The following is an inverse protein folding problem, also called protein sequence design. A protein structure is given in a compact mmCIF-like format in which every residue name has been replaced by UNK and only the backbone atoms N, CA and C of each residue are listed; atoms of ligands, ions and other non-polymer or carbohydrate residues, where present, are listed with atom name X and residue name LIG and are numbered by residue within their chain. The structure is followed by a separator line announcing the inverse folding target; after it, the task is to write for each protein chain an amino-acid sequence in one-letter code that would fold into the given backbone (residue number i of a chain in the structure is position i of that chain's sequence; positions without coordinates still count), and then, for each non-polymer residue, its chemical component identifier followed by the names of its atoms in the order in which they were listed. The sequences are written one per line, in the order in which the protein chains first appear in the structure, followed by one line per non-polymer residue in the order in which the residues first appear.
data_IF_409888174809
#
_entry.id   IF_409888174809
#
_cell.length_a   1.000
_cell.length_b   1.000
_cell.length_c   1.000
_cell.angle_alpha   90.00
_cell.angle_beta   90.00
_cell.angle_gamma   90.00
#
_symmetry.space_group_name_H-M   'P 1'
#
loop_
_entity.id
_entity.type
_entity.pdbx_description
1 polymer ?
#
# COMPACT_ATOMS: atom_id res chain seq x y z
N UNK A 1 -4.43 -71.67 27.95
CA UNK A 1 -5.80 -72.30 26.60
C UNK A 1 -6.29 -71.23 26.38
N UNK A 2 -5.73 -70.62 25.05
CA UNK A 2 -5.77 -70.51 23.72
C UNK A 2 -7.23 -70.28 23.51
N UNK A 3 -6.98 -68.89 22.40
CA UNK A 3 -8.29 -69.37 21.31
C UNK A 3 -9.78 -68.61 22.59
N UNK A 4 -10.50 -67.72 21.38
CA UNK A 4 -10.13 -66.69 19.88
C UNK A 4 -10.60 -65.70 20.37
N UNK A 5 -9.98 -64.35 19.84
CA UNK A 5 -10.32 -63.71 18.48
C UNK A 5 -11.76 -63.98 17.46
N UNK A 6 -12.12 -62.84 17.24
CA UNK A 6 -13.31 -62.65 16.61
C UNK A 6 -14.57 -62.01 17.13
N UNK A 7 -14.60 -60.56 17.45
CA UNK A 7 -15.40 -59.30 16.83
C UNK A 7 -14.93 -58.10 17.10
N UNK A 8 -13.95 -58.43 15.88
CA UNK A 8 -13.41 -56.47 15.16
C UNK A 8 -14.74 -56.37 14.24
N UNK A 9 -14.83 -55.08 14.33
CA UNK A 9 -15.86 -54.39 13.15
C UNK A 9 -17.33 -54.77 13.13
N UNK A 10 -17.79 -53.87 14.07
CA UNK A 10 -19.27 -53.29 13.99
C UNK A 10 -18.97 -52.09 15.15
N UNK A 11 -18.36 -50.78 14.79
CA UNK A 11 -18.46 -49.57 15.38
C UNK A 11 -18.40 -48.75 14.50
N UNK A 12 -18.58 -48.84 12.78
CA UNK A 12 -18.71 -47.50 11.74
C UNK A 12 -19.70 -48.26 10.83
N UNK A 13 -21.04 -47.72 11.72
CA UNK A 13 -22.05 -48.28 10.95
C UNK A 13 -23.19 -47.53 11.64
N UNK A 14 -23.24 -46.42 12.88
CA UNK A 14 -24.11 -46.11 13.04
C UNK A 14 -24.73 -44.40 12.13
N UNK A 15 -26.18 -45.09 11.54
CA UNK A 15 -26.63 -44.05 10.46
C UNK A 15 -27.83 -43.26 11.62
N UNK A 16 -26.98 -42.01 10.92
CA UNK A 16 -27.91 -40.57 10.92
C UNK A 16 -29.02 -40.95 11.73
N UNK A 17 -29.91 -39.74 12.57
CA UNK A 17 -31.28 -39.30 12.69
C UNK A 17 -31.09 -38.74 13.55
N UNK A 18 -30.46 -37.02 13.44
CA UNK A 18 -30.69 -36.01 14.35
C UNK A 18 -30.93 -35.08 13.40
N UNK A 19 -32.02 -34.94 12.94
CA UNK A 19 -32.49 -34.04 12.06
C UNK A 19 -34.27 -33.32 12.87
N UNK A 20 -33.91 -32.44 14.10
CA UNK A 20 -35.16 -31.30 13.77
C UNK A 20 -34.48 -30.12 14.86
N UNK A 21 -33.99 -28.90 14.16
CA UNK A 21 -34.79 -27.91 14.73
C UNK A 21 -34.03 -26.79 15.53
N UNK A 22 -32.44 -26.30 14.82
CA UNK A 22 -32.45 -24.99 15.78
C UNK A 22 -32.17 -24.11 14.86
N UNK A 23 -32.55 -23.68 14.38
CA UNK A 23 -32.35 -22.61 12.98
C UNK A 23 -31.57 -21.32 13.63
N UNK A 24 -30.44 -21.79 13.40
CA UNK A 24 -29.37 -20.37 13.97
C UNK A 24 -28.70 -20.70 12.39
N UNK A 25 -29.49 -20.31 11.60
CA UNK A 25 -28.08 -20.02 9.99
C UNK A 25 -27.08 -19.72 10.61
N UNK A 26 -25.89 -19.80 10.02
CA UNK A 26 -24.54 -19.74 9.95
C UNK A 26 -24.49 -18.35 9.75
N UNK A 27 -24.66 -17.40 10.78
CA UNK A 27 -24.14 -15.74 10.01
C UNK A 27 -23.04 -15.96 9.62
N UNK A 28 -23.22 -15.82 8.71
CA UNK A 28 -21.35 -15.23 7.69
C UNK A 28 -21.22 -13.71 8.21
N UNK A 29 -20.47 -13.69 9.52
CA UNK A 29 -20.02 -12.45 10.03
C UNK A 29 -19.48 -11.66 8.93
N UNK A 30 -20.54 -10.68 8.55
CA UNK A 30 -20.49 -9.88 7.53
C UNK A 30 -18.73 -9.66 7.26
N UNK A 31 -18.41 -9.88 5.87
CA UNK A 31 -17.15 -9.75 5.79
C UNK A 31 -17.73 -8.06 5.63
N UNK A 32 -16.45 -7.66 5.75
CA UNK A 32 -16.21 -5.87 5.27
C UNK A 32 -17.29 -4.57 6.47
N UNK A 33 -16.59 -4.66 7.93
CA UNK A 33 -16.57 -3.17 7.96
C UNK A 33 -15.50 -2.35 7.89
N UNK A 34 -15.53 -2.33 6.15
CA UNK A 34 -14.82 -1.07 5.80
C UNK A 34 -14.88 0.03 5.70
N UNK A 35 -14.92 0.27 7.47
CA UNK A 35 -15.28 1.80 7.60
C UNK A 35 -14.14 2.80 6.60
N UNK A 36 -14.50 3.96 6.45
CA UNK A 36 -13.10 4.59 6.02
C UNK A 36 -11.90 4.91 7.24
N UNK A 37 -10.80 4.46 6.42
CA UNK A 37 -9.90 4.85 7.42
C UNK A 37 -8.80 5.55 7.08
N UNK A 38 -8.00 6.73 7.95
CA UNK A 38 -6.99 7.30 7.74
C UNK A 38 -5.18 6.35 7.79
N UNK A 39 -4.81 6.38 7.00
CA UNK A 39 -3.15 5.72 7.09
C UNK A 39 -2.40 7.12 5.92
N UNK A 40 -1.56 6.45 6.07
CA UNK A 40 -0.30 6.89 5.59
C UNK A 40 0.36 6.28 4.78
N UNK A 41 0.38 6.91 3.44
CA UNK A 41 0.94 6.96 1.79
C UNK A 41 2.10 7.31 1.90
N UNK A 42 3.31 6.65 1.23
CA UNK A 42 4.56 6.91 1.13
C UNK A 42 4.94 6.86 -0.73
N UNK A 43 5.93 7.76 -0.98
CA UNK A 43 6.38 7.01 -2.03
C UNK A 43 7.43 7.52 -2.40
N UNK A 44 8.76 7.21 -2.85
CA UNK A 44 10.23 7.65 -2.77
C UNK A 44 11.04 7.06 -4.41
N UNK A 45 12.00 7.96 -4.93
CA UNK A 45 12.74 7.77 -5.98
C UNK A 45 13.68 8.17 -5.92
N UNK A 46 15.02 7.37 -6.13
CA UNK A 46 16.26 7.79 -6.03
C UNK A 46 17.17 7.56 -6.85
N UNK A 47 18.05 8.22 -7.33
CA UNK A 47 19.36 7.63 -7.75
C UNK A 47 21.14 8.22 -7.25
N UNK A 48 21.79 7.50 -6.74
CA UNK A 48 23.10 8.08 -6.12
C UNK A 48 24.03 7.09 -6.40
N UNK A 49 25.16 8.26 -6.81
CA UNK A 49 26.28 7.49 -7.57
C UNK A 49 27.60 7.82 -6.30
N UNK A 50 27.24 8.53 -5.78
CA UNK A 50 28.57 8.73 -4.43
C UNK A 50 27.54 9.66 -3.69
N UNK A 51 28.40 9.77 -2.27
CA UNK A 51 27.57 10.63 -1.13
C UNK A 51 27.61 11.94 -1.43
N UNK A 52 28.29 12.70 -2.86
CA UNK A 52 28.08 13.77 -3.21
C UNK A 52 27.50 14.08 -4.57
N UNK A 53 27.11 12.93 -5.43
CA UNK A 53 26.17 12.56 -6.29
C UNK A 53 24.77 11.97 -5.80
N UNK A 54 23.84 12.76 -5.91
CA UNK A 54 22.42 11.95 -5.64
C UNK A 54 21.42 12.68 -6.52
N UNK A 55 20.13 12.12 -6.70
CA UNK A 55 18.65 12.79 -6.93
C UNK A 55 17.88 12.11 -6.32
N UNK A 56 16.83 12.67 -5.71
CA UNK A 56 15.99 12.02 -4.36
C UNK A 56 14.59 12.77 -4.87
N UNK A 57 13.60 12.06 -5.00
CA UNK A 57 12.05 12.33 -4.94
C UNK A 57 11.39 11.50 -4.02
N UNK A 58 10.93 12.10 -2.98
CA UNK A 58 9.88 11.92 -2.06
C UNK A 58 8.35 12.81 -1.94
N UNK A 59 7.46 11.57 -1.52
CA UNK A 59 5.97 12.08 -1.29
C UNK A 59 5.99 11.29 0.22
N UNK A 60 5.19 12.28 0.85
CA UNK A 60 4.26 11.05 2.14
C UNK A 60 3.14 12.09 2.62
N UNK A 61 2.12 11.94 2.76
CA UNK A 61 1.26 11.99 3.10
C UNK A 61 -0.39 11.28 3.78
N UNK A 62 -1.32 11.70 4.53
CA UNK A 62 -1.85 11.14 5.18
C UNK A 62 -3.02 11.23 4.41
N UNK A 63 -4.02 10.07 4.01
CA UNK A 63 -4.81 9.61 3.37
C UNK A 63 -6.17 9.00 3.88
N UNK A 64 -7.35 9.53 3.49
CA UNK A 64 -8.74 8.83 3.43
C UNK A 64 -8.75 7.77 2.53
N UNK A 65 -8.85 6.40 2.85
CA UNK A 65 -9.01 5.17 2.07
C UNK A 65 -10.57 4.99 2.67
N UNK A 66 -11.72 4.84 1.70
CA UNK A 66 -13.05 4.21 2.03
C UNK A 66 -13.09 3.00 0.87
N UNK A 67 -13.23 1.90 1.36
CA UNK A 67 -13.88 0.68 0.65
C UNK A 67 -12.97 0.51 -0.01
N UNK A 68 -11.48 0.17 0.53
CA UNK A 68 -10.15 0.16 -0.24
C UNK A 68 -10.00 1.26 -1.51
N UNK A 69 -10.41 2.44 -1.42
CA UNK A 69 -10.22 3.28 -2.72
C UNK A 69 -9.87 4.36 -1.84
N UNK A 70 -8.94 5.45 -2.44
CA UNK A 70 -8.51 6.56 -1.86
C UNK A 70 -9.10 7.57 -2.73
N UNK A 71 -9.32 8.52 -1.74
CA UNK A 71 -10.51 9.11 -1.52
C UNK A 71 -9.85 10.53 -1.55
N UNK A 72 -9.34 11.16 -0.95
CA UNK A 72 -8.11 12.28 -0.50
C UNK A 72 -6.80 12.44 0.11
N UNK A 73 -6.37 13.15 -0.02
CA UNK A 73 -5.06 13.56 0.86
C UNK A 73 -5.68 14.47 2.09
N UNK A 74 -5.13 14.33 3.39
CA UNK A 74 -5.47 14.72 4.68
C UNK A 74 -4.61 15.76 4.89
N UNK A 75 -4.72 16.86 4.85
CA UNK A 75 -3.55 17.94 5.61
C UNK A 75 -3.30 17.90 7.38
N UNK A 76 -2.47 18.16 7.39
CA UNK A 76 -2.10 17.88 8.71
C UNK A 76 -0.43 18.75 9.51
N UNK A 77 -0.43 19.17 10.27
CA UNK A 77 1.19 19.57 10.47
C UNK A 77 1.93 18.83 11.41
N UNK A 78 1.52 17.93 11.95
CA UNK A 78 2.00 17.05 12.83
C UNK A 78 1.88 15.55 12.69
N UNK A 79 2.47 14.81 11.96
CA UNK A 79 3.55 15.20 11.23
C UNK A 79 3.24 16.06 10.14
N UNK A 80 3.97 16.79 8.98
CA UNK A 80 3.70 17.53 8.12
C UNK A 80 2.87 16.63 6.84
N UNK A 81 1.22 16.64 6.52
CA UNK A 81 0.79 16.05 5.33
C UNK A 81 0.54 17.24 4.49
N UNK A 82 0.52 16.92 3.33
CA UNK A 82 1.34 16.23 2.43
C UNK A 82 2.74 16.54 2.85
N UNK A 83 3.94 16.17 3.22
CA UNK A 83 5.37 16.57 3.26
C UNK A 83 5.91 15.76 2.00
N UNK A 84 6.45 17.18 0.95
CA UNK A 84 7.13 17.03 -0.49
C UNK A 84 8.76 17.46 -0.50
N UNK A 85 9.64 16.78 -0.88
CA UNK A 85 10.94 16.89 -1.17
C UNK A 85 11.40 16.40 -2.15
N UNK A 86 12.24 17.33 -2.77
CA UNK A 86 12.73 17.38 -3.77
C UNK A 86 14.08 17.60 -4.01
N UNK A 87 15.53 16.71 -4.12
CA UNK A 87 16.40 17.35 -3.83
C UNK A 87 17.66 16.41 -5.02
N UNK A 88 18.70 17.59 -5.32
CA UNK A 88 19.94 17.00 -6.39
C UNK A 88 21.14 17.75 -5.95
N UNK A 89 21.99 16.87 -5.73
CA UNK A 89 23.42 17.38 -5.37
C UNK A 89 24.45 16.66 -6.94
N UNK A 90 25.38 16.82 -6.84
CA UNK A 90 26.52 16.59 -8.09
C UNK A 90 26.08 16.41 -9.09
N UNK A 91 24.86 16.67 -9.58
CA UNK A 91 23.78 16.36 -11.01
C UNK A 91 23.98 17.61 -11.93
N UNK A 92 23.92 17.51 -12.98
CA UNK A 92 23.31 18.68 -13.85
C UNK A 92 21.75 18.84 -14.10
N UNK A 93 21.29 19.41 -13.45
CA UNK A 93 19.63 20.00 -13.52
C UNK A 93 19.57 20.22 -15.02
N UNK A 94 18.08 19.71 -15.41
CA UNK A 94 16.86 20.07 -16.74
C UNK A 94 15.69 20.68 -16.51
N UNK A 95 15.47 21.98 -17.08
CA UNK A 95 14.12 22.87 -17.33
C UNK A 95 14.06 22.79 -15.50
N UNK A 96 12.40 22.86 -15.71
CA UNK A 96 12.06 22.79 -13.84
C UNK A 96 12.89 21.72 -13.36
N UNK A 97 13.67 21.71 -13.40
CA UNK A 97 14.42 20.58 -12.91
C UNK A 97 13.74 19.67 -11.01
N UNK A 98 13.43 20.82 -10.15
CA UNK A 98 12.96 20.44 -9.01
C UNK A 98 11.34 20.61 -9.19
N UNK A 99 10.49 20.47 -9.15
CA UNK A 99 9.38 20.49 -8.64
C UNK A 99 8.32 19.63 -7.45
N UNK A 100 7.63 20.63 -6.44
CA UNK A 100 6.95 19.69 -5.80
C UNK A 100 5.85 20.50 -5.82
N UNK A 101 4.18 19.62 -5.86
CA UNK A 101 3.19 20.20 -6.29
C UNK A 101 2.36 19.34 -5.59
N UNK A 102 1.28 20.22 -4.70
CA UNK A 102 0.04 20.07 -4.05
C UNK A 102 -1.12 19.74 -4.91
N UNK A 103 -1.88 19.31 -5.72
CA UNK A 103 -3.37 19.46 -5.87
C UNK A 103 -4.34 20.60 -5.66
N UNK A 104 -4.67 21.14 -5.63
CA UNK A 104 -5.83 22.21 -5.12
C UNK A 104 -6.63 21.50 -4.56
N UNK A 105 -7.34 20.46 -5.27
CA UNK A 105 -8.35 19.42 -4.70
C UNK A 105 -7.94 18.24 -3.72
N UNK A 106 -6.71 18.56 -3.32
CA UNK A 106 -6.05 17.43 -2.12
C UNK A 106 -5.97 16.20 -2.97
N UNK A 107 -6.65 15.97 -4.13
CA UNK A 107 -6.41 14.68 -5.25
C UNK A 107 -5.33 14.04 -5.30
N UNK A 108 -4.15 14.94 -5.37
CA UNK A 108 -2.58 13.94 -5.71
C UNK A 108 -1.81 15.01 -4.55
N UNK A 109 -0.51 14.81 -4.62
CA UNK A 109 0.83 15.87 -4.09
C UNK A 109 1.93 14.79 -5.27
N UNK A 110 3.02 15.55 -5.81
CA UNK A 110 3.82 14.91 -6.43
C UNK A 110 5.59 15.50 -6.13
N UNK A 111 6.41 15.36 -5.86
CA UNK A 111 7.89 15.61 -5.93
C UNK A 111 8.23 14.99 -7.56
N UNK A 112 9.42 15.78 -8.41
CA UNK A 112 9.72 15.28 -9.27
C UNK A 112 11.38 16.08 -9.24
N UNK A 113 12.49 15.28 -9.74
CA UNK A 113 13.61 15.85 -10.42
C UNK A 113 14.11 15.43 -11.77
N UNK A 114 14.64 16.35 -12.48
CA UNK A 114 14.68 16.32 -14.02
C UNK A 114 16.37 16.58 -14.33
N UNK A 115 17.13 15.52 -15.05
CA UNK A 115 18.36 15.90 -14.34
C UNK A 115 19.25 14.83 -15.76
N UNK A 116 20.25 15.48 -15.98
CA UNK A 116 21.53 14.90 -16.42
C UNK A 116 22.33 14.06 -15.70
N UNK A 117 21.67 12.42 -16.65
CA UNK A 117 22.37 11.42 -15.77
C UNK A 117 24.02 11.18 -16.09
N UNK A 118 24.80 10.79 -14.89
CA UNK A 118 26.30 11.25 -15.11
C UNK A 118 27.13 10.25 -15.95
N UNK A 119 26.18 8.81 -15.55
CA UNK A 119 26.98 7.12 -16.39
C UNK A 119 26.75 7.40 -17.61
N UNK A 120 25.21 7.89 -18.09
CA UNK A 120 25.07 7.75 -19.73
C UNK A 120 24.84 8.92 -20.53
N UNK A 121 24.90 10.15 -19.87
CA UNK A 121 24.84 11.78 -20.13
C UNK A 121 23.37 11.81 -21.36
N UNK A 122 22.44 11.46 -20.57
CA UNK A 122 21.03 11.29 -20.80
C UNK A 122 20.03 11.79 -20.08
N UNK A 123 19.08 12.48 -20.24
CA UNK A 123 18.36 13.22 -19.31
C UNK A 123 16.96 11.75 -18.61
N UNK A 124 17.08 12.17 -17.86
CA UNK A 124 16.65 10.97 -16.54
C UNK A 124 15.72 12.11 -15.83
N UNK A 125 14.83 11.49 -14.87
CA UNK A 125 14.46 11.97 -13.86
C UNK A 125 13.97 10.96 -12.73
N UNK A 126 13.98 11.55 -11.57
CA UNK A 126 13.03 10.90 -10.04
C UNK A 126 11.75 11.04 -9.91
N UNK A 127 11.11 10.08 -9.62
CA UNK A 127 9.46 11.51 -9.59
C UNK A 127 8.99 10.42 -7.92
N UNK A 128 8.36 10.98 -7.21
CA UNK A 128 7.68 10.44 -5.87
C UNK A 128 6.12 11.38 -6.26
N UNK A 129 4.86 10.51 -5.81
CA UNK A 129 4.08 11.08 -5.78
C UNK A 129 2.56 10.13 -5.25
N UNK A 130 1.78 10.82 -4.26
CA UNK A 130 0.59 10.16 -3.62
C UNK A 130 -0.67 11.09 -4.36
N UNK A 131 -1.67 10.02 -4.42
CA UNK A 131 -1.50 8.50 -4.51
C UNK A 131 -0.35 7.58 -4.79
N UNK A 132 0.10 6.77 -4.16
CA UNK A 132 1.21 6.03 -5.16
C UNK A 132 1.05 4.05 -5.48
N UNK A 133 -0.37 3.93 -4.34
CA UNK A 133 -0.42 2.77 -4.75
C UNK A 133 -1.59 2.39 -4.42
N UNK A 134 -2.78 3.82 -5.15
CA UNK A 134 -4.36 3.05 -4.68
C UNK A 134 -4.77 3.60 -6.21
N UNK A 135 -6.11 2.88 -6.90
CA UNK A 135 -6.45 1.84 -6.05
C UNK A 135 -5.08 0.11 -6.10
N UNK A 136 -4.71 -0.34 -5.54
CA UNK A 136 -3.96 -1.60 -5.87
C UNK A 136 -4.73 -2.46 -7.15
N UNK A 137 -4.26 -2.18 -8.15
CA UNK A 137 -4.60 -3.22 -8.85
C UNK A 137 -5.06 -4.68 -8.53
#
# INVERSE_FOLDING_TARGET
MKLRKVLGVLLVGGLLLGLVSAWGLPVPSAASTSSCKEVWDHDVDEKSWSSEVLVWAGAHAKVLICHSRFVRIIPDQNPKSPNLVAVAQGVQLTGRAKVTEIDPDWKWAYALVEYIDPDTGKKARVYARIPHYWPPG
#
